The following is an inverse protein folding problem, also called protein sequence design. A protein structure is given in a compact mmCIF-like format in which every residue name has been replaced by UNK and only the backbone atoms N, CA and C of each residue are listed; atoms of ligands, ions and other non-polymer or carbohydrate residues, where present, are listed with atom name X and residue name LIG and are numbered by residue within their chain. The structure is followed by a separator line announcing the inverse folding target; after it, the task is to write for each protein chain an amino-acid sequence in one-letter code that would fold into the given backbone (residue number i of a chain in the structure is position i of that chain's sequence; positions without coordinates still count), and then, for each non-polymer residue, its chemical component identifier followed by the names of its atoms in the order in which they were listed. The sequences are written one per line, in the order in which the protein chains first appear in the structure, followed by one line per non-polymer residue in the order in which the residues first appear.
data_IF_327286187775
#
_entry.id   IF_327286187775
#
_cell.length_a   1.000
_cell.length_b   1.000
_cell.length_c   1.000
_cell.angle_alpha   90.00
_cell.angle_beta   90.00
_cell.angle_gamma   90.00
#
_symmetry.space_group_name_H-M   'P 1'
#
loop_
_entity.id
_entity.type
_entity.pdbx_description
1 polymer ?
#
# COMPACT_ATOMS: atom_id res chain seq x y z
N UNK A 1 30.60 -7.20 42.21
CA UNK A 1 28.83 -7.82 41.48
C UNK A 1 29.10 -7.72 40.17
N UNK A 2 29.31 -8.58 39.36
CA UNK A 2 29.11 -8.52 38.47
C UNK A 2 27.71 -8.98 37.86
N UNK A 3 26.44 -8.05 36.93
CA UNK A 3 25.33 -9.31 36.53
C UNK A 3 26.28 -9.86 35.56
N UNK A 4 25.33 -10.88 35.52
CA UNK A 4 25.80 -11.84 33.95
C UNK A 4 24.93 -11.32 33.20
N UNK A 5 25.37 -11.73 31.82
CA UNK A 5 25.63 -11.71 30.54
C UNK A 5 24.30 -12.21 30.22
N UNK A 6 23.14 -11.41 29.77
CA UNK A 6 21.45 -12.66 29.31
C UNK A 6 22.23 -12.93 28.15
N UNK A 7 21.98 -14.07 27.48
CA UNK A 7 22.43 -15.10 26.71
C UNK A 7 21.60 -14.84 25.19
N UNK A 8 21.71 -14.58 24.47
CA UNK A 8 21.43 -14.31 22.75
C UNK A 8 20.34 -15.27 22.41
N UNK A 9 18.96 -15.20 22.90
CA UNK A 9 18.27 -16.21 22.48
C UNK A 9 18.03 -16.36 21.25
N UNK A 10 18.87 -17.51 20.74
CA UNK A 10 18.77 -18.01 19.35
C UNK A 10 17.40 -18.49 18.44
N UNK A 11 17.17 -17.66 17.46
CA UNK A 11 16.08 -18.65 17.19
C UNK A 11 16.42 -19.96 16.30
N UNK A 12 15.23 -20.67 17.20
CA UNK A 12 15.00 -22.17 16.66
C UNK A 12 14.55 -22.32 15.10
N UNK A 13 15.53 -23.00 14.19
CA UNK A 13 15.18 -23.44 13.04
C UNK A 13 14.05 -22.99 12.10
N UNK A 14 14.01 -21.42 11.48
CA UNK A 14 13.71 -21.38 10.34
C UNK A 14 14.66 -21.55 9.46
N UNK A 15 14.40 -22.74 8.00
CA UNK A 15 15.11 -22.24 6.93
C UNK A 15 14.81 -21.19 6.44
N UNK A 16 15.80 -19.91 5.95
CA UNK A 16 15.41 -18.31 5.69
C UNK A 16 14.71 -19.00 4.28
N UNK A 17 13.77 -17.57 4.46
CA UNK A 17 13.24 -17.43 2.32
C UNK A 17 14.18 -17.81 1.25
N UNK A 18 13.76 -18.53 0.82
CA UNK A 18 14.75 -19.06 -0.85
C UNK A 18 13.79 -17.63 -1.28
N UNK A 19 15.09 -16.96 -2.49
CA UNK A 19 14.72 -16.86 -3.56
C UNK A 19 14.71 -16.91 -4.87
N UNK A 20 13.89 -16.97 -6.00
CA UNK A 20 14.26 -17.20 -7.18
C UNK A 20 14.30 -16.23 -8.06
N UNK A 21 14.82 -15.64 -9.08
CA UNK A 21 14.33 -14.63 -9.95
C UNK A 21 13.47 -15.52 -10.83
N UNK A 22 12.35 -15.01 -11.27
CA UNK A 22 11.62 -15.56 -12.41
C UNK A 22 11.93 -15.16 -13.55
N UNK A 23 12.52 -16.01 -14.61
CA UNK A 23 13.86 -15.47 -15.85
C UNK A 23 13.29 -15.24 -17.03
N UNK A 24 11.37 -15.50 -16.43
CA UNK A 24 10.50 -15.49 -17.99
C UNK A 24 10.24 -14.18 -18.43
N UNK A 25 10.16 -13.35 -17.17
CA UNK A 25 10.32 -11.72 -17.06
C UNK A 25 11.21 -10.97 -16.99
N UNK A 26 11.36 -10.24 -17.64
CA UNK A 26 13.06 -9.39 -18.24
C UNK A 26 12.64 -8.01 -17.48
N UNK A 27 12.96 -7.61 -16.53
CA UNK A 27 12.65 -6.10 -16.27
C UNK A 27 13.06 -4.98 -17.11
N UNK A 28 14.43 -5.20 -18.00
CA UNK A 28 15.30 -4.40 -18.69
C UNK A 28 13.69 -4.41 -20.15
N UNK A 29 13.40 -5.24 -20.89
CA UNK A 29 12.55 -4.99 -21.79
C UNK A 29 11.52 -4.03 -21.17
N UNK A 30 10.50 -4.73 -20.07
CA UNK A 30 9.27 -4.03 -19.75
C UNK A 30 9.87 -2.63 -19.62
N UNK A 31 11.26 -1.85 -18.86
CA UNK A 31 11.31 -0.62 -18.63
C UNK A 31 11.75 -0.22 -20.17
N UNK A 32 12.01 -0.20 -21.26
CA UNK A 32 12.72 0.14 -22.39
C UNK A 32 12.18 1.59 -23.04
N UNK A 33 11.00 1.60 -21.99
CA UNK A 33 9.95 2.64 -22.31
C UNK A 33 10.08 4.43 -21.47
N UNK A 34 11.29 4.18 -20.39
CA UNK A 34 11.43 4.98 -19.52
C UNK A 34 12.22 5.79 -19.64
N UNK A 35 11.87 7.15 -19.75
CA UNK A 35 12.43 8.35 -19.57
C UNK A 35 12.69 9.09 -18.75
N UNK A 36 14.30 9.51 -19.24
CA UNK A 36 15.00 10.35 -18.09
C UNK A 36 14.43 11.61 -17.86
N UNK A 37 14.28 12.05 -16.66
CA UNK A 37 13.71 12.77 -15.95
C UNK A 37 12.67 13.51 -15.82
N UNK A 38 11.57 12.19 -16.19
CA UNK A 38 10.21 11.79 -15.26
C UNK A 38 9.93 11.33 -14.80
N UNK A 39 8.80 11.97 -13.50
CA UNK A 39 8.82 10.75 -12.43
C UNK A 39 8.85 9.92 -12.57
N UNK A 40 9.49 8.80 -11.66
CA UNK A 40 9.40 7.60 -11.41
C UNK A 40 9.06 7.12 -10.53
N UNK A 41 8.63 5.75 -10.23
CA UNK A 41 8.83 4.88 -9.08
C UNK A 41 8.88 3.44 -9.51
N UNK A 42 9.85 3.26 -7.88
CA UNK A 42 10.30 1.99 -8.36
C UNK A 42 9.06 0.57 -7.92
N UNK A 43 9.15 -0.31 -8.14
CA UNK A 43 8.27 -1.60 -7.73
C UNK A 43 8.88 -2.41 -8.36
N UNK A 44 9.11 -3.31 -7.21
CA UNK A 44 9.40 -4.59 -7.01
C UNK A 44 8.30 -5.53 -6.76
N UNK A 45 8.45 -6.92 -7.30
CA UNK A 45 7.22 -8.12 -6.94
C UNK A 45 8.17 -9.41 -6.74
N UNK A 46 7.19 -9.65 -5.46
CA UNK A 46 7.44 -10.97 -4.93
C UNK A 46 6.39 -11.88 -4.88
N UNK A 47 6.32 -13.46 -5.34
CA UNK A 47 5.76 -14.53 -5.57
C UNK A 47 6.00 -15.06 -4.74
N UNK A 48 5.00 -14.91 -3.50
CA UNK A 48 4.79 -15.62 -2.46
C UNK A 48 4.12 -17.29 -2.63
N UNK A 49 4.95 -17.97 -2.40
CA UNK A 49 5.03 -19.58 -2.51
C UNK A 49 5.56 -20.48 -1.55
N UNK A 50 5.02 -22.15 -1.36
CA UNK A 50 5.30 -23.11 -0.52
C UNK A 50 6.52 -23.30 -1.38
N UNK A 51 7.64 -24.36 -0.40
CA UNK A 51 8.35 -25.71 -0.97
C UNK A 51 7.15 -26.39 -2.05
N UNK A 52 8.10 -26.95 -3.61
CA UNK A 52 7.15 -28.22 -4.33
C UNK A 52 5.31 -27.34 -4.96
N UNK A 53 5.04 -25.91 -4.25
CA UNK A 53 3.82 -25.39 -4.94
C UNK A 53 3.87 -23.94 -5.58
N UNK A 54 4.72 -23.80 -6.71
CA UNK A 54 4.70 -22.42 -7.30
C UNK A 54 3.45 -22.08 -7.57
N UNK A 55 3.83 -20.41 -7.62
CA UNK A 55 3.08 -19.16 -7.84
C UNK A 55 2.20 -19.62 -8.96
N UNK A 56 0.74 -18.78 -9.02
CA UNK A 56 0.44 -19.19 -10.74
C UNK A 56 1.08 -18.33 -11.71
N UNK A 57 1.22 -17.22 -11.52
CA UNK A 57 2.31 -16.54 -12.26
C UNK A 57 3.85 -17.22 -13.15
N UNK A 58 4.35 -18.03 -12.88
CA UNK A 58 5.61 -18.95 -12.74
C UNK A 58 4.90 -19.79 -13.85
N UNK A 59 3.46 -20.41 -14.05
CA UNK A 59 2.87 -20.96 -15.27
C UNK A 59 2.15 -19.62 -16.27
N UNK A 60 1.88 -18.71 -15.74
CA UNK A 60 1.22 -17.58 -16.27
C UNK A 60 2.13 -16.26 -16.66
N UNK A 61 3.75 -15.99 -16.59
CA UNK A 61 4.11 -14.74 -16.34
C UNK A 61 3.97 -13.69 -17.42
N UNK A 62 3.34 -13.91 -18.74
CA UNK A 62 2.48 -12.90 -19.31
C UNK A 62 1.58 -12.08 -19.04
N UNK A 63 0.57 -13.09 -18.01
CA UNK A 63 -0.67 -12.31 -17.65
C UNK A 63 -0.34 -10.81 -16.51
N UNK A 64 1.12 -11.34 -15.59
CA UNK A 64 1.80 -10.40 -14.72
C UNK A 64 2.26 -9.30 -15.39
N UNK A 65 2.74 -9.62 -16.43
CA UNK A 65 3.63 -8.81 -17.52
C UNK A 65 2.40 -7.72 -18.05
N UNK A 66 1.70 -8.44 -18.70
CA UNK A 66 0.53 -7.88 -19.30
C UNK A 66 -0.24 -6.57 -17.86
N UNK A 67 -0.70 -7.63 -17.05
CA UNK A 67 -1.40 -6.45 -15.66
C UNK A 67 -0.28 -5.44 -15.09
N UNK A 68 0.78 -5.40 -15.53
CA UNK A 68 1.96 -4.22 -14.96
C UNK A 68 2.06 -3.17 -16.10
N UNK A 69 1.82 -4.12 -17.24
CA UNK A 69 2.20 -2.78 -18.33
C UNK A 69 0.93 -1.45 -18.48
N UNK A 70 -0.53 -2.31 -18.02
CA UNK A 70 -1.23 -1.75 -18.07
C UNK A 70 -1.19 -0.70 -16.98
N UNK A 71 -0.92 -1.07 -15.68
CA UNK A 71 -0.67 0.30 -14.61
C UNK A 71 0.66 1.09 -14.98
N UNK A 72 1.54 0.69 -15.95
CA UNK A 72 1.81 1.36 -16.57
C UNK A 72 1.39 3.01 -17.67
N UNK A 73 0.29 2.14 -18.38
CA UNK A 73 -0.09 2.83 -19.27
C UNK A 73 -0.90 4.04 -18.43
N UNK A 74 -1.24 3.51 -17.34
CA UNK A 74 -2.43 4.15 -16.97
C UNK A 74 -1.92 5.52 -15.93
N UNK A 75 -0.90 5.48 -15.19
CA UNK A 75 0.36 5.99 -14.64
C UNK A 75 1.02 7.22 -15.36
N UNK A 76 1.26 6.51 -16.60
CA UNK A 76 1.95 7.46 -17.88
C UNK A 76 1.19 9.10 -18.39
N UNK A 77 -0.51 8.24 -18.28
CA UNK A 77 -1.33 9.29 -18.70
C UNK A 77 -1.35 10.92 -17.88
N UNK A 78 -0.88 10.39 -16.21
CA UNK A 78 -0.76 11.15 -15.06
C UNK A 78 0.41 11.57 -15.15
N UNK A 79 1.48 11.59 -16.06
CA UNK A 79 2.65 12.08 -16.42
C UNK A 79 3.59 11.27 -15.44
N UNK A 80 3.61 9.82 -14.85
CA UNK A 80 4.66 9.16 -13.97
C UNK A 80 5.05 8.17 -14.65
N UNK A 81 5.88 7.32 -14.77
CA UNK A 81 6.55 6.25 -15.07
C UNK A 81 6.62 5.12 -14.02
N UNK A 82 6.47 3.57 -14.17
CA UNK A 82 6.94 2.90 -13.05
C UNK A 82 8.02 2.03 -13.54
N UNK A 83 8.73 1.84 -12.71
CA UNK A 83 9.50 0.91 -12.94
C UNK A 83 9.87 -0.29 -12.47
N UNK A 84 10.09 -1.34 -13.42
CA UNK A 84 10.06 -2.82 -12.67
C UNK A 84 11.25 -3.09 -12.35
N UNK A 85 11.59 -3.24 -11.03
CA UNK A 85 12.96 -3.65 -10.35
C UNK A 85 13.22 -4.75 -10.94
N UNK A 86 12.42 -5.89 -9.98
CA UNK A 86 12.47 -7.32 -10.41
C UNK A 86 11.26 -8.32 -9.97
N UNK A 87 11.31 -9.61 -10.52
CA UNK A 87 9.55 -10.23 -10.33
C UNK A 87 10.82 -11.30 -9.46
N UNK A 88 10.54 -11.92 -8.95
CA UNK A 88 11.22 -12.56 -7.65
C UNK A 88 9.85 -13.83 -7.01
N UNK A 89 9.79 -15.35 -7.41
CA UNK A 89 9.71 -16.07 -6.36
C UNK A 89 9.95 -16.34 -4.77
N UNK A 90 9.59 -16.29 -3.96
CA UNK A 90 9.44 -16.28 -2.33
C UNK A 90 8.87 -17.66 -1.53
N UNK A 91 9.87 -18.23 -1.07
CA UNK A 91 9.62 -19.50 -0.70
C UNK A 91 9.46 -19.33 0.59
N UNK A 92 8.35 -19.64 0.92
CA UNK A 92 8.34 -18.61 2.55
C UNK A 92 7.39 -20.15 3.70
N UNK A 93 7.43 -19.71 4.62
CA UNK A 93 6.42 -20.68 5.50
C UNK A 93 5.21 -20.41 4.93
N UNK A 94 4.18 -21.84 5.02
CA UNK A 94 2.49 -21.68 4.57
C UNK A 94 2.19 -20.45 5.66
N UNK A 95 2.37 -20.11 7.10
CA UNK A 95 1.61 -19.47 7.64
C UNK A 95 2.11 -17.83 7.04
N UNK A 96 2.86 -17.65 6.12
CA UNK A 96 3.31 -15.86 5.72
C UNK A 96 2.18 -15.82 4.09
N UNK A 97 1.40 -17.03 3.99
CA UNK A 97 1.43 -16.72 2.70
C UNK A 97 -0.45 -16.43 3.13
N UNK A 98 -0.98 -16.48 4.50
CA UNK A 98 -2.91 -16.33 4.70
C UNK A 98 -2.25 -15.53 5.93
N UNK A 99 -2.12 -14.20 6.27
CA UNK A 99 -2.33 -13.44 7.08
C UNK A 99 -3.38 -12.32 7.49
N UNK A 100 -3.67 -12.00 8.72
CA UNK A 100 -4.22 -10.79 8.98
C UNK A 100 -3.03 -9.43 9.05
N UNK A 101 -3.94 -8.34 7.88
CA UNK A 101 -2.73 -7.55 7.94
C UNK A 101 -2.60 -6.61 9.11
N UNK A 102 -3.75 -6.00 9.59
CA UNK A 102 -3.59 -5.05 10.34
C UNK A 102 -5.23 -5.71 11.70
N UNK A 103 -4.83 -4.98 12.67
CA UNK A 103 -5.38 -4.51 13.91
C UNK A 103 -6.11 -3.13 13.94
N UNK A 104 -7.22 -2.71 14.54
CA UNK A 104 -7.40 -1.30 15.00
C UNK A 104 -6.97 -1.50 16.62
N UNK A 105 -6.22 -0.53 17.12
CA UNK A 105 -5.88 -0.58 18.52
C UNK A 105 -6.55 0.85 19.11
N UNK A 106 -7.47 1.80 18.22
CA UNK A 106 -7.51 3.35 18.27
C UNK A 106 -9.25 3.01 18.58
N UNK A 107 -9.94 4.47 18.36
CA UNK A 107 -11.51 4.72 18.64
C UNK A 107 -12.13 4.55 17.62
N UNK A 108 -13.90 4.12 17.53
CA UNK A 108 -14.30 3.99 16.45
C UNK A 108 -14.98 5.32 16.83
N UNK A 109 -15.34 6.67 15.52
CA UNK A 109 -15.69 7.52 15.56
C UNK A 109 -17.31 7.38 15.24
N UNK A 110 -18.15 8.38 15.67
CA UNK A 110 -19.73 8.77 14.93
C UNK A 110 -19.64 8.72 13.75
N UNK A 111 -20.21 8.29 11.97
CA UNK A 111 -20.62 8.75 11.19
C UNK A 111 -20.53 9.76 10.42
N UNK A 112 -20.83 10.97 11.44
CA UNK A 112 -21.24 12.23 11.08
C UNK A 112 -19.61 12.82 11.06
N UNK A 113 -18.47 12.06 11.23
CA UNK A 113 -17.52 12.47 11.41
C UNK A 113 -16.89 12.25 9.85
N UNK A 114 -15.91 12.69 9.67
CA UNK A 114 -15.01 12.88 8.58
C UNK A 114 -14.24 11.60 8.09
N UNK A 115 -14.66 10.77 7.27
CA UNK A 115 -13.92 9.29 7.06
C UNK A 115 -12.30 9.24 7.12
N UNK A 116 -11.39 10.45 6.84
CA UNK A 116 -9.92 10.48 7.13
C UNK A 116 -9.46 10.60 8.30
N UNK A 117 -10.58 11.09 9.62
CA UNK A 117 -10.39 11.44 10.51
C UNK A 117 -10.65 10.22 11.56
N UNK A 118 -11.38 9.68 11.23
CA UNK A 118 -12.15 8.44 11.83
C UNK A 118 -11.38 7.11 11.27
N UNK A 119 -10.20 7.18 10.26
CA UNK A 119 -9.43 6.20 9.65
C UNK A 119 -8.16 6.60 10.70
N UNK A 120 -7.98 7.74 11.11
CA UNK A 120 -6.94 8.16 11.76
C UNK A 120 -7.10 7.80 13.31
N UNK A 121 -8.33 7.83 13.60
CA UNK A 121 -8.53 7.65 15.27
C UNK A 121 -9.20 6.26 15.22
N UNK A 122 -8.79 5.19 14.09
CA UNK A 122 -9.33 4.26 14.37
C UNK A 122 -7.70 3.05 15.21
N UNK A 123 -6.38 3.82 14.49
CA UNK A 123 -5.70 3.26 15.39
C UNK A 123 -4.99 1.90 14.57
N UNK A 124 -4.57 1.98 12.93
CA UNK A 124 -4.77 1.04 12.55
C UNK A 124 -3.34 0.39 12.43
N UNK A 125 -2.79 -0.72 12.76
CA UNK A 125 -1.25 -1.11 12.92
C UNK A 125 -1.23 -2.80 12.38
N UNK A 126 -0.05 -2.45 12.09
CA UNK A 126 0.09 -4.30 11.30
C UNK A 126 0.01 -5.14 12.76
N UNK A 127 0.01 -6.46 12.45
CA UNK A 127 -0.48 -7.33 13.42
C UNK A 127 1.08 -8.07 13.28
N UNK A 128 1.76 -8.80 14.39
CA UNK A 128 2.80 -9.37 14.79
C UNK A 128 3.69 -10.37 13.53
N UNK A 129 1.99 -11.26 13.27
CA UNK A 129 2.57 -11.81 12.05
C UNK A 129 2.36 -11.12 10.74
N UNK A 130 1.91 -10.23 10.11
CA UNK A 130 1.97 -9.78 9.16
C UNK A 130 3.76 -8.60 9.06
N UNK A 131 3.78 -7.67 9.90
CA UNK A 131 4.81 -7.65 10.41
C UNK A 131 6.32 -9.22 9.89
N UNK A 132 6.46 -10.11 10.57
CA UNK A 132 6.99 -10.98 10.58
C UNK A 132 7.27 -11.25 8.83
N UNK A 133 5.78 -11.45 8.42
CA UNK A 133 5.59 -12.06 6.91
C UNK A 133 6.27 -10.89 6.24
N UNK A 134 6.38 -9.63 6.19
CA UNK A 134 6.53 -8.32 5.10
C UNK A 134 7.92 -8.47 5.25
N UNK A 135 8.34 -8.26 7.00
CA UNK A 135 9.73 -8.14 6.52
C UNK A 135 10.72 -9.18 6.54
N UNK A 136 10.26 -10.33 6.56
CA UNK A 136 10.88 -11.35 5.84
C UNK A 136 10.96 -11.60 4.95
N UNK A 137 9.77 -11.56 3.86
CA UNK A 137 9.62 -11.52 2.45
C UNK A 137 10.18 -10.74 1.42
N UNK A 138 10.35 -9.05 2.27
CA UNK A 138 11.14 -8.26 1.41
C UNK A 138 12.81 -8.24 1.91
N UNK A 139 13.50 -8.74 0.88
CA UNK A 139 14.96 -8.36 1.42
C UNK A 139 15.45 -7.01 1.58
N UNK A 140 16.95 -7.09 2.23
CA UNK A 140 17.02 -6.18 2.64
C UNK A 140 18.24 -5.11 2.06
N UNK A 141 17.60 -3.83 1.78
CA UNK A 141 17.94 -2.89 0.99
C UNK A 141 18.06 -1.35 1.51
N UNK A 142 19.31 -0.59 0.83
CA UNK A 142 19.25 0.83 1.83
C UNK A 142 17.96 1.82 0.73
N UNK A 143 17.74 1.32 -0.23
CA UNK A 143 16.19 2.15 -0.96
C UNK A 143 14.83 1.39 -0.49
N UNK A 144 14.79 0.54 0.65
CA UNK A 144 13.59 -0.13 0.85
C UNK A 144 12.52 0.58 1.45
N UNK A 145 13.14 2.07 1.88
CA UNK A 145 11.54 2.92 2.19
C UNK A 145 11.15 4.16 0.57
N UNK A 146 12.10 3.80 -0.17
CA UNK A 146 11.44 4.31 -1.62
C UNK A 146 11.12 3.07 -2.63
N UNK A 147 10.82 2.24 -2.03
CA UNK A 147 10.31 0.82 -3.09
C UNK A 147 8.91 0.62 -2.62
N UNK A 148 8.15 0.56 -3.88
CA UNK A 148 6.90 -0.39 -3.57
C UNK A 148 7.18 -1.85 -3.61
N UNK A 149 7.01 -2.71 -3.12
CA UNK A 149 6.73 -4.22 -2.81
C UNK A 149 5.34 -4.95 -3.18
N UNK A 150 5.12 -4.90 -4.01
CA UNK A 150 4.28 -5.89 -4.81
C UNK A 150 4.25 -7.49 -4.37
N UNK A 151 3.58 -7.88 -3.31
CA UNK A 151 3.83 -9.06 -2.73
C UNK A 151 2.04 -10.00 -2.67
N UNK A 152 2.78 -11.37 -3.49
CA UNK A 152 1.80 -12.00 -4.14
C UNK A 152 1.31 -13.18 -2.92
N UNK A 153 0.24 -12.61 -2.03
CA UNK A 153 -0.08 -14.08 -1.45
C UNK A 153 -1.32 -14.84 -1.54
N UNK A 154 -1.67 -15.53 -0.18
CA UNK A 154 -3.00 -16.89 -0.87
C UNK A 154 -3.79 -16.08 -0.50
N UNK A 155 -3.96 -15.53 0.78
CA UNK A 155 -5.21 -14.55 1.72
C UNK A 155 -4.29 -13.41 2.39
N UNK A 156 -5.25 -12.20 2.39
CA UNK A 156 -4.99 -11.52 2.99
C UNK A 156 -6.14 -10.64 4.03
N UNK A 157 -6.24 -10.75 4.94
CA UNK A 157 -7.61 -9.88 5.69
C UNK A 157 -7.09 -8.75 6.32
N UNK A 158 -8.15 -7.93 6.62
CA UNK A 158 -8.61 -6.99 7.08
C UNK A 158 -9.32 -6.39 7.96
N UNK A 159 -8.83 -5.72 9.24
CA UNK A 159 -9.35 -5.13 10.19
C UNK A 159 -9.95 -3.75 9.62
N UNK A 160 -10.86 -3.69 10.20
CA UNK A 160 -11.64 -2.29 10.76
C UNK A 160 -12.60 -2.28 11.50
N UNK A 161 -13.29 -0.68 11.73
CA UNK A 161 -14.56 -0.47 12.55
C UNK A 161 -15.85 -0.40 11.59
N UNK A 162 -16.65 -1.51 11.67
CA UNK A 162 -18.14 -1.77 11.24
C UNK A 162 -18.95 -0.56 11.90
N UNK A 163 -19.44 0.22 10.87
CA UNK A 163 -20.40 1.24 11.81
C UNK A 163 -21.71 1.76 11.15
N UNK A 164 -22.33 0.59 10.69
CA UNK A 164 -23.59 -0.02 10.16
C UNK A 164 -24.60 -0.01 10.94
N UNK A 165 -24.29 0.04 12.42
CA UNK A 165 -25.04 0.03 13.21
C UNK A 165 -25.27 1.41 14.51
N UNK A 166 -25.56 2.44 14.46
CA UNK A 166 -25.28 3.80 14.94
C UNK A 166 -25.02 3.18 16.43
N UNK A 167 -23.71 4.10 17.26
CA UNK A 167 -23.67 3.93 18.85
C UNK A 167 -23.03 2.71 18.69
N UNK A 168 -22.76 1.18 18.39
CA UNK A 168 -22.60 0.66 18.08
C UNK A 168 -21.77 -0.38 17.38
N UNK A 169 -20.20 0.38 17.41
CA UNK A 169 -19.16 0.24 16.11
C UNK A 169 -18.76 -1.52 16.96
N UNK A 170 -18.55 -1.97 15.41
CA UNK A 170 -17.88 -3.37 16.23
C UNK A 170 -16.62 -3.64 15.23
N UNK A 171 -15.56 -4.51 15.78
CA UNK A 171 -14.47 -4.63 14.82
C UNK A 171 -14.62 -5.71 13.89
N UNK A 172 -14.68 -5.89 12.84
CA UNK A 172 -14.93 -6.62 11.23
C UNK A 172 -13.52 -7.06 11.09
N UNK A 173 -13.69 -8.54 10.33
CA UNK A 173 -12.34 -8.59 9.39
C UNK A 173 -12.91 -9.36 8.37
N UNK A 174 -12.32 -8.41 6.90
CA UNK A 174 -12.44 -9.17 5.65
C UNK A 174 -11.54 -9.61 5.35
N UNK A 175 -11.76 -10.79 3.77
CA UNK A 175 -11.02 -11.04 2.70
C UNK A 175 -10.79 -9.80 2.20
N UNK A 176 -9.51 -9.82 1.43
CA UNK A 176 -9.16 -8.67 0.41
C UNK A 176 -8.34 -9.13 -0.49
N UNK A 177 -9.23 -8.87 -2.02
CA UNK A 177 -8.27 -8.98 -2.84
C UNK A 177 -6.77 -8.49 -3.70
N UNK A 178 -6.69 -7.41 -2.75
CA UNK A 178 -5.77 -5.93 -2.89
C UNK A 178 -5.97 -5.43 -1.70
N UNK A 179 -4.56 -5.03 -0.76
CA UNK A 179 -4.72 -4.29 -0.04
C UNK A 179 -3.06 -3.50 0.01
N UNK A 180 -3.48 -2.51 0.00
CA UNK A 180 -2.02 -0.77 -0.42
C UNK A 180 -1.50 -0.75 0.98
N UNK A 181 -2.43 -1.01 1.96
CA UNK A 181 -1.47 -0.52 3.57
C UNK A 181 -0.75 1.14 3.57
N UNK A 182 -1.85 1.59 2.78
CA UNK A 182 -1.36 3.23 2.71
C UNK A 182 -1.37 4.38 3.83
N UNK A 183 -0.68 5.42 3.68
CA UNK A 183 -0.07 5.75 5.18
C UNK A 183 -1.39 6.93 4.95
N UNK A 184 -2.14 7.24 5.12
CA UNK A 184 -3.60 7.70 5.48
C UNK A 184 -4.51 6.85 6.74
N UNK A 185 -4.03 5.90 6.37
CA UNK A 185 -4.77 4.68 7.33
C UNK A 185 -3.63 4.15 8.76
N UNK A 186 -2.27 4.04 7.56
CA UNK A 186 -1.51 3.40 9.01
C UNK A 186 -0.35 5.14 9.54
N UNK A 187 -0.18 5.81 8.97
CA UNK A 187 0.31 7.02 9.32
C UNK A 187 2.03 5.90 9.37
N UNK A 188 2.80 6.62 10.74
CA UNK A 188 4.04 6.05 10.95
C UNK A 188 4.32 4.46 11.25
N UNK A 189 3.17 3.62 11.59
CA UNK A 189 2.84 2.82 12.13
C UNK A 189 3.01 1.34 11.37
N UNK A 190 3.87 1.19 10.53
CA UNK A 190 4.36 0.58 9.39
C UNK A 190 5.91 0.98 9.01
N UNK A 191 7.02 0.04 9.82
CA UNK A 191 8.32 0.40 9.71
C UNK A 191 8.71 0.90 8.30
N UNK A 192 9.61 1.96 8.52
CA UNK A 192 10.33 2.86 7.55
C UNK A 192 10.39 1.82 6.10
N UNK A 193 11.49 0.95 6.63
CA UNK A 193 11.82 -0.51 5.79
C UNK A 193 11.06 -1.00 4.69
N UNK A 194 9.80 -1.23 5.45
CA UNK A 194 8.53 -1.98 4.86
C UNK A 194 7.41 -0.70 4.48
N UNK A 195 7.03 0.68 4.41
CA UNK A 195 5.80 1.15 4.46
C UNK A 195 5.60 1.09 2.91
N UNK A 196 6.39 0.94 1.52
CA UNK A 196 5.89 0.44 0.31
C UNK A 196 5.16 -0.68 0.37
N UNK A 197 4.72 -1.73 1.20
CA UNK A 197 4.18 -2.93 1.12
C UNK A 197 2.65 -2.25 0.46
N UNK A 198 2.22 -3.65 -0.44
CA UNK A 198 0.82 -3.64 -0.95
C UNK A 198 0.97 -5.12 -0.96
N UNK A 199 -0.32 -6.09 -0.48
CA UNK A 199 -0.52 -7.27 -0.96
C UNK A 199 -1.71 -7.24 -1.97
N UNK A 200 -1.61 -9.06 -2.56
CA UNK A 200 -2.28 -9.13 -3.79
C UNK A 200 -2.76 -10.33 -3.53
N UNK A 201 -3.85 -10.94 -3.53
CA UNK A 201 -4.30 -12.05 -3.59
C UNK A 201 -4.82 -12.73 -4.93
N UNK A 202 -5.52 -11.81 -5.57
CA UNK A 202 -5.59 -12.89 -6.98
C UNK A 202 -4.96 -12.62 -8.19
N UNK A 203 -4.82 -13.89 -8.44
CA UNK A 203 -4.02 -13.84 -9.80
C UNK A 203 -4.63 -13.50 -11.31
N UNK A 204 -5.70 -12.72 -11.09
CA UNK A 204 -6.08 -12.28 -12.30
C UNK A 204 -7.31 -11.33 -11.45
N UNK A 205 -7.21 -9.92 -12.68
CA UNK A 205 -8.16 -8.17 -12.59
C UNK A 205 -8.75 -8.57 -13.86
N UNK A 206 -9.31 -7.68 -13.95
CA UNK A 206 -9.98 -7.04 -15.18
C UNK A 206 -8.51 -6.03 -15.75
N UNK A 207 -7.69 -6.79 -16.62
CA UNK A 207 -6.79 -6.27 -17.29
C UNK A 207 -5.80 -5.39 -16.43
N UNK A 208 -4.67 -5.69 -15.47
CA UNK A 208 -4.19 -4.95 -14.53
C UNK A 208 -4.28 -3.61 -13.76
N UNK A 209 -5.91 -3.31 -14.06
CA UNK A 209 -6.75 -2.36 -13.35
C UNK A 209 -5.98 -2.63 -11.80
N UNK A 210 -6.03 -3.79 -10.85
CA UNK A 210 -5.59 -4.10 -9.38
C UNK A 210 -4.60 -3.46 -9.15
N UNK A 211 -3.18 -3.90 -10.12
CA UNK A 211 -2.08 -3.17 -9.50
C UNK A 211 -2.25 -1.89 -9.52
N UNK A 212 -2.65 -1.14 -10.50
CA UNK A 212 -2.97 0.29 -10.57
C UNK A 212 -3.96 1.20 -9.44
N UNK A 213 -4.90 0.57 -8.89
CA UNK A 213 -5.35 0.68 -7.85
C UNK A 213 -4.94 0.58 -6.93
N UNK A 214 -3.90 -0.34 -6.24
CA UNK A 214 -3.79 -0.23 -4.95
C UNK A 214 -2.43 0.55 -4.71
N UNK A 215 -1.32 0.65 -6.43
CA UNK A 215 -0.78 1.71 -6.53
C UNK A 215 -1.44 3.08 -6.14
N UNK A 216 -2.18 3.26 -6.27
CA UNK A 216 -3.33 4.40 -6.39
C UNK A 216 -3.62 4.86 -5.06
N UNK A 217 -4.01 3.97 -4.51
CA UNK A 217 -4.14 4.33 -2.74
C UNK A 217 -2.86 4.67 -2.01
N UNK A 218 -1.90 4.04 -2.49
CA UNK A 218 -0.42 3.98 -1.87
C UNK A 218 0.43 5.68 -2.14
N UNK A 219 0.32 5.84 -3.73
CA UNK A 219 0.90 7.06 -4.06
C UNK A 219 0.31 8.01 -4.07
N UNK A 220 -1.01 8.32 -4.19
CA UNK A 220 -1.70 9.18 -4.27
C UNK A 220 -2.36 9.48 -2.92
N UNK A 221 -2.41 8.42 -2.18
CA UNK A 221 -2.67 8.67 -0.55
C UNK A 221 -3.78 8.89 -0.07
N UNK A 222 -4.80 8.31 -0.91
CA UNK A 222 -6.58 8.79 -0.86
C UNK A 222 -7.34 7.19 -0.35
N UNK A 223 -8.30 7.59 0.03
CA UNK A 223 -9.25 6.23 0.11
C UNK A 223 -10.14 6.50 -1.22
N UNK A 224 -11.36 5.56 -0.88
CA UNK A 224 -11.96 5.51 -2.14
C UNK A 224 -12.99 6.71 -2.25
N UNK A 225 -12.40 7.75 -3.40
CA UNK A 225 -12.56 9.16 -3.65
C UNK A 225 -12.74 9.12 -5.02
N UNK A 226 -13.64 9.97 -5.47
CA UNK A 226 -13.60 10.65 -6.73
C UNK A 226 -14.74 11.58 -7.21
N UNK A 227 -14.27 13.21 -7.67
CA UNK A 227 -14.66 14.13 -7.98
C UNK A 227 -15.88 14.09 -6.81
N UNK A 228 -17.26 13.59 -7.00
CA UNK A 228 -18.52 14.30 -6.03
C UNK A 228 -18.54 12.93 -4.91
N UNK A 229 -17.73 12.35 -5.49
CA UNK A 229 -17.80 10.92 -4.04
C UNK A 229 -17.05 11.18 -3.03
N UNK A 230 -17.46 11.51 -1.54
CA UNK A 230 -16.68 11.41 -0.46
C UNK A 230 -15.76 10.19 -0.73
N UNK A 231 -15.44 10.05 0.53
CA UNK A 231 -13.91 9.10 0.70
C UNK A 231 -14.89 7.77 1.54
N UNK A 232 -15.02 6.82 1.09
CA UNK A 232 -15.72 5.64 1.71
C UNK A 232 -14.71 4.20 2.02
N UNK A 233 -15.12 3.33 2.60
CA UNK A 233 -14.33 2.18 2.76
C UNK A 233 -14.41 1.09 1.44
N UNK A 234 -15.77 1.38 0.67
CA UNK A 234 -16.00 0.52 -0.50
C UNK A 234 -16.81 1.27 -1.14
N UNK A 235 -16.96 2.00 -2.18
CA UNK A 235 -17.46 2.48 -3.45
C UNK A 235 -17.50 2.25 -4.91
N UNK A 236 -18.18 1.75 -5.56
CA UNK A 236 -18.56 1.47 -6.87
C UNK A 236 -18.96 2.97 -7.58
N UNK A 237 -18.61 2.99 -8.49
CA UNK A 237 -19.15 4.42 -9.98
C UNK A 237 -18.32 4.11 -11.30
N UNK A 238 -18.51 4.83 -12.31
CA UNK A 238 -18.27 4.55 -13.28
C UNK A 238 -16.82 5.14 -13.77
N UNK A 239 -16.81 6.31 -12.79
CA UNK A 239 -15.01 6.68 -13.26
C UNK A 239 -14.04 6.63 -12.30
N UNK A 240 -13.07 7.46 -12.47
CA UNK A 240 -11.79 7.11 -11.67
C UNK A 240 -11.10 5.45 -11.34
N UNK A 241 -9.67 6.34 -11.20
CA UNK A 241 -9.05 4.94 -10.39
C UNK A 241 -8.90 4.53 -9.36
N UNK A 242 -9.28 5.24 -8.55
CA UNK A 242 -10.20 5.26 -6.77
C UNK A 242 -11.16 4.52 -6.80
N UNK A 243 -12.05 4.71 -7.61
CA UNK A 243 -13.15 3.98 -7.12
C UNK A 243 -13.17 2.54 -8.05
N UNK A 244 -14.20 1.61 -7.15
CA UNK A 244 -14.45 -0.15 -7.71
C UNK A 244 -15.21 0.26 -9.03
N UNK A 245 -15.06 -0.04 -10.13
CA UNK A 245 -15.55 0.16 -11.26
C UNK A 245 -14.22 0.22 -12.61
N UNK A 246 -14.68 0.85 -13.75
CA UNK A 246 -13.94 0.59 -15.26
C UNK A 246 -13.22 1.58 -15.42
N UNK A 247 -13.20 2.61 -14.45
CA UNK A 247 -12.71 4.25 -14.73
C UNK A 247 -11.28 4.35 -14.60
N UNK A 248 -10.56 4.63 -15.17
CA UNK A 248 -8.92 4.47 -14.99
C UNK A 248 -8.04 5.84 -14.88
N UNK A 249 -8.39 7.47 -15.29
CA UNK A 249 -8.40 8.29 -14.54
C UNK A 249 -7.93 8.83 -13.32
N UNK A 250 -6.59 9.35 -13.38
CA UNK A 250 -6.08 9.99 -12.63
C UNK A 250 -6.19 11.83 -12.65
N UNK A 251 -7.45 11.80 -12.17
CA UNK A 251 -7.89 13.54 -12.37
C UNK A 251 -6.83 14.43 -12.14
N UNK A 252 -7.05 15.84 -12.37
CA UNK A 252 -6.07 16.98 -12.17
C UNK A 252 -7.25 17.78 -11.29
N UNK A 253 -6.57 19.13 -10.62
CA UNK A 253 -7.41 20.21 -10.21
C UNK A 253 -8.43 19.67 -8.97
N UNK A 254 -9.12 20.64 -8.09
CA UNK A 254 -10.48 20.54 -7.32
C UNK A 254 -11.26 19.87 -7.73
N UNK A 255 -11.67 19.93 -9.21
CA UNK A 255 -12.55 18.83 -9.56
C UNK A 255 -12.09 17.24 -9.96
N UNK A 256 -11.35 17.38 -9.83
CA UNK A 256 -10.50 15.91 -9.98
C UNK A 256 -10.30 15.63 -8.58
N UNK A 257 -10.43 16.28 -7.38
CA UNK A 257 -9.72 16.13 -5.84
C UNK A 257 -8.32 15.69 -6.12
N UNK A 258 -7.70 16.66 -6.78
CA UNK A 258 -5.85 16.58 -6.78
C UNK A 258 -5.34 15.78 -6.50
N UNK A 259 -5.74 14.24 -7.56
CA UNK A 259 -5.15 12.79 -7.09
C UNK A 259 -3.94 13.05 -8.23
N UNK A 260 -3.80 13.58 -9.21
CA UNK A 260 -2.65 13.54 -10.20
C UNK A 260 -1.66 14.41 -9.05
N UNK A 261 -1.93 15.61 -8.95
CA UNK A 261 -1.20 17.02 -7.75
C UNK A 261 -0.36 15.95 -6.42
N UNK A 262 -1.26 15.32 -5.84
CA UNK A 262 -1.15 14.41 -4.74
C UNK A 262 0.06 13.18 -4.64
N UNK A 263 -0.30 12.37 -6.20
CA UNK A 263 0.44 11.56 -6.99
C UNK A 263 1.90 12.03 -7.26
N UNK A 264 1.89 13.09 -7.54
CA UNK A 264 3.19 14.29 -7.96
C UNK A 264 4.13 14.55 -6.70
N UNK A 265 3.33 14.37 -5.35
CA UNK A 265 4.15 14.92 -4.23
C UNK A 265 4.50 13.59 -3.46
N UNK A 266 4.06 12.39 -3.47
CA UNK A 266 4.35 11.04 -3.13
C UNK A 266 6.08 10.78 -2.99
N UNK A 267 5.93 10.22 -1.70
CA UNK A 267 7.77 10.30 -1.50
C UNK A 267 8.66 8.59 -1.89
N UNK A 268 7.66 7.91 -2.87
CA UNK A 268 8.03 7.13 -3.63
C UNK A 268 8.26 7.24 -5.47
N UNK A 269 8.14 8.57 -5.58
CA UNK A 269 8.44 9.07 -6.37
C UNK A 269 9.85 10.02 -6.66
N UNK A 270 10.94 9.72 -7.73
CA UNK A 270 11.92 10.40 -7.85
C UNK A 270 12.04 10.68 -9.27
N UNK A 271 13.17 11.60 -9.96
CA UNK A 271 13.62 12.02 -10.96
C UNK A 271 15.23 11.59 -10.96
N UNK A 272 15.41 11.85 -12.14
CA UNK A 272 16.84 11.28 -12.55
C UNK A 272 17.46 12.66 -13.02
N UNK A 273 18.53 12.87 -11.91
CA UNK A 273 19.18 14.26 -12.53
C UNK A 273 19.98 14.24 -13.69
N UNK A 274 20.72 14.55 -14.32
CA UNK A 274 21.59 14.89 -15.32
C UNK A 274 23.09 13.74 -15.42
N UNK A 275 23.48 13.19 -14.32
CA UNK A 275 24.32 12.79 -14.04
C UNK A 275 24.03 10.98 -13.66
N UNK A 276 22.56 11.01 -13.53
CA UNK A 276 21.86 9.54 -13.53
C UNK A 276 21.27 9.54 -12.07
N UNK A 277 21.56 10.17 -11.16
CA UNK A 277 21.24 9.80 -9.85
C UNK A 277 19.71 9.85 -9.50
N UNK A 278 19.53 9.28 -8.45
CA UNK A 278 17.71 9.70 -8.11
C UNK A 278 17.48 10.91 -7.38
N UNK A 279 16.81 11.83 -7.84
CA UNK A 279 16.36 12.73 -7.17
C UNK A 279 15.01 12.52 -6.10
N UNK A 280 14.73 12.27 -5.03
CA UNK A 280 13.12 11.92 -4.64
C UNK A 280 12.77 12.81 -3.91
N UNK A 281 11.53 12.91 -4.19
CA UNK A 281 10.72 13.63 -3.57
C UNK A 281 10.57 13.48 -2.06
N UNK A 282 10.29 14.76 -0.95
CA UNK A 282 10.24 14.81 0.19
C UNK A 282 9.59 13.73 0.93
N UNK A 283 10.20 13.30 2.44
CA UNK A 283 9.06 12.64 3.22
C UNK A 283 7.62 13.24 3.52
N UNK A 284 7.05 12.55 3.90
CA UNK A 284 5.18 13.12 4.34
C UNK A 284 5.89 13.92 5.84
N UNK A 285 5.04 14.66 6.24
CA UNK A 285 5.32 16.06 7.32
C UNK A 285 4.97 15.61 8.25
N UNK A 286 3.87 15.19 8.27
CA UNK A 286 2.94 14.83 9.47
C UNK A 286 2.51 12.89 9.00
N UNK A 287 3.39 12.40 8.93
CA UNK A 287 3.98 10.70 8.59
C UNK A 287 2.45 10.73 7.46
N UNK A 288 1.95 11.43 6.79
CA UNK A 288 1.01 10.97 5.18
C UNK A 288 -0.29 10.64 6.10
N UNK A 289 -0.76 11.66 7.03
CA UNK A 289 -2.22 11.53 6.92
C UNK A 289 -2.65 12.25 5.55
N UNK A 290 -3.99 12.29 5.09
CA UNK A 290 -4.52 12.81 4.69
C UNK A 290 -5.04 14.26 4.48
N UNK A 291 -4.53 14.76 5.08
CA UNK A 291 -4.47 16.13 5.95
C UNK A 291 -2.94 16.68 6.06
N UNK A 292 -1.76 15.83 5.58
CA UNK A 292 -0.46 16.28 5.98
C UNK A 292 0.02 17.56 5.36
N UNK A 293 0.44 18.38 5.75
CA UNK A 293 1.15 19.48 5.11
C UNK A 293 1.66 19.48 4.02
N UNK A 294 2.51 18.55 4.06
CA UNK A 294 2.76 18.26 2.35
C UNK A 294 2.21 18.28 1.20
N UNK A 295 0.84 18.39 1.32
CA UNK A 295 -0.38 18.50 0.39
C UNK A 295 -0.97 19.82 0.44
N UNK A 296 -0.93 21.20 1.10
CA UNK A 296 -0.81 22.29 1.16
C UNK A 296 -2.58 22.65 0.49
N UNK A 297 -2.76 23.18 0.07
CA UNK A 297 -4.11 23.63 -0.85
C UNK A 297 -4.62 22.25 -1.58
N UNK A 298 -3.83 20.87 -1.45
CA UNK A 298 -4.19 20.14 -2.65
C UNK A 298 -5.08 18.92 -1.30
N UNK A 299 -6.39 19.41 -0.47
CA UNK A 299 -6.90 18.78 0.31
C UNK A 299 -8.12 19.13 0.00
N UNK A 300 -9.18 18.28 0.45
CA UNK A 300 -10.80 18.67 0.75
C UNK A 300 -10.84 18.08 2.29
N UNK A 301 -11.62 19.63 2.93
CA UNK A 301 -12.06 19.02 4.21
C UNK A 301 -13.59 18.35 4.10
N UNK A 302 -13.65 17.74 4.20
CA UNK A 302 -15.15 16.88 4.57
C UNK A 302 -15.76 17.01 5.97
N UNK A 303 -17.09 17.42 5.61
CA UNK A 303 -17.91 17.24 6.78
C UNK A 303 -17.69 18.04 8.28
N UNK A 304 -17.69 17.08 9.41
CA UNK A 304 -17.10 17.52 10.59
C UNK A 304 -15.51 16.62 10.75
N UNK A 305 -14.94 18.23 11.05
CA UNK A 305 -13.08 17.54 11.01
C UNK A 305 -12.67 17.17 12.71
N UNK A 306 -13.60 17.47 13.70
CA UNK A 306 -12.85 17.37 14.71
C UNK A 306 -13.60 16.12 15.92
N UNK A 307 -13.75 15.09 15.89
CA UNK A 307 -13.65 13.76 16.56
C UNK A 307 -14.08 14.36 17.92
N UNK A 308 -15.47 13.86 18.50
CA UNK A 308 -15.42 14.21 20.24
C UNK A 308 -14.54 14.08 21.20
N UNK A 309 -14.78 15.00 22.27
CA UNK A 309 -13.47 14.75 23.28
C UNK A 309 -14.31 13.75 24.09
N UNK A 310 -13.10 12.73 24.41
CA UNK A 310 -13.47 11.64 25.21
C UNK A 310 -14.30 11.82 26.52
N UNK A 311 -15.04 11.74 26.94
CA UNK A 311 -15.68 12.03 28.28
C UNK A 311 -14.33 11.23 29.13
N UNK A 312 -14.31 12.08 30.26
CA UNK A 312 -13.05 11.78 31.04
C UNK A 312 -13.32 10.47 31.98
N UNK A 313 -12.87 9.77 32.00
CA UNK A 313 -13.00 8.35 32.29
C UNK A 313 -12.84 8.34 33.92
N UNK A 314 -14.23 8.77 34.49
CA UNK A 314 -14.12 8.65 36.52
C UNK A 314 -13.30 7.63 36.55
N UNK A 315 -12.80 7.62 36.72
CA UNK A 315 -11.84 6.23 37.56
C UNK A 315 -13.17 6.07 38.76
N UNK A 316 -13.31 4.59 38.58
CA UNK A 316 -13.77 4.52 40.54
C UNK A 316 -13.00 4.62 41.55
#
# INVERSE_FOLDING_TARGET
MVLPAVAADTPSGSRGVVYEGLKSIRPATINGDLKAGVPTVNVAIYLGETDGKPHGYVAAPEDLTASFKRAKEIFAKAGVQLKLLWVKRAIVPPAWLSVQANQVTGVAVPTEINAYVGYRSAGWTLTPAAKAAFEGIIERHAGNDRTIYLLYLKQVKMAYFDRSVKGRPKIKSIPTGGLSLPAYLFENRIPRRIRGVITLCRQSGRGGRTIAHELGHKLINVSHEHRKISPQFEVRGEGGLMIYGRGTEIPSGAAGRWHKERLHLSPFIYRTNKDGTPQWNADYRENGHYYDPIYGDKVIRFGVMKAPKRPKQIQP
#
